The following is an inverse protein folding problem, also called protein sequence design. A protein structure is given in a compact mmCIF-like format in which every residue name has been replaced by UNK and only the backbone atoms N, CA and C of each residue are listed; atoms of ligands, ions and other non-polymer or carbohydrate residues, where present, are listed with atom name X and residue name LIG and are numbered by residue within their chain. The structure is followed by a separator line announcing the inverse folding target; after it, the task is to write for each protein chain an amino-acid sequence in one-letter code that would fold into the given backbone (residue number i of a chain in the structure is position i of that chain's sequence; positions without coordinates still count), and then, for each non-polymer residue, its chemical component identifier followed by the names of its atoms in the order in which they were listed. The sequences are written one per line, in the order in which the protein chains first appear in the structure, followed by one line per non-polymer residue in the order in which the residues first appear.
data_IF_165590204994
#
_entry.id   IF_165590204994
#
_cell.length_a   1.000
_cell.length_b   1.000
_cell.length_c   1.000
_cell.angle_alpha   90.00
_cell.angle_beta   90.00
_cell.angle_gamma   90.00
#
_symmetry.space_group_name_H-M   'P 1'
#
loop_
_entity.id
_entity.type
_entity.pdbx_description
1 polymer ?
#
# COMPACT_ATOMS: atom_id res chain seq x y z
N UNK A 1 9.50 -5.52 -4.98
CA UNK A 1 10.39 -7.00 -4.18
C UNK A 1 11.66 -7.38 -4.94
N UNK A 2 11.41 -7.54 -6.30
CA UNK A 2 12.67 -7.59 -7.31
C UNK A 2 13.48 -6.08 -7.83
N UNK A 3 13.19 -5.73 -7.36
CA UNK A 3 13.59 -3.85 -7.88
C UNK A 3 13.59 -3.50 -8.95
N UNK A 4 13.38 -4.17 -9.91
CA UNK A 4 13.52 -4.12 -11.49
C UNK A 4 12.66 -2.94 -11.87
N UNK A 5 12.57 -1.59 -12.19
CA UNK A 5 11.44 -0.57 -12.76
C UNK A 5 10.88 -1.13 -13.44
N UNK A 6 10.98 -2.15 -14.10
CA UNK A 6 10.13 -2.44 -15.55
C UNK A 6 8.43 -2.91 -14.93
N UNK A 7 8.69 -3.57 -13.63
CA UNK A 7 7.68 -3.82 -13.33
C UNK A 7 6.84 -2.61 -12.38
N UNK A 8 7.45 -1.84 -12.09
CA UNK A 8 6.99 -0.60 -11.55
C UNK A 8 6.30 0.17 -12.84
N UNK A 9 6.78 0.41 -13.87
CA UNK A 9 6.22 1.32 -15.02
C UNK A 9 5.38 0.18 -15.63
N UNK A 10 5.54 -0.47 -15.31
CA UNK A 10 4.16 -1.93 -16.01
C UNK A 10 2.50 -1.42 -15.14
N UNK A 11 3.07 -1.62 -13.62
CA UNK A 11 1.88 -1.14 -12.67
C UNK A 11 1.60 0.06 -12.86
N UNK A 12 2.02 0.86 -13.11
CA UNK A 12 1.60 2.27 -13.40
C UNK A 12 0.89 2.78 -14.29
N UNK A 13 1.13 1.69 -15.69
CA UNK A 13 0.73 1.47 -17.13
C UNK A 13 -0.93 0.96 -16.63
N UNK A 14 -1.28 0.08 -16.71
CA UNK A 14 -2.30 -0.85 -15.84
C UNK A 14 -3.00 -0.11 -14.48
N UNK A 15 -2.52 0.69 -13.99
CA UNK A 15 -3.24 1.63 -13.14
C UNK A 15 -3.89 2.47 -13.63
N UNK A 16 -3.25 3.42 -14.84
CA UNK A 16 -3.60 4.61 -15.88
C UNK A 16 -4.62 3.85 -16.76
N UNK A 17 -4.52 2.63 -17.32
CA UNK A 17 -5.59 1.79 -18.26
C UNK A 17 -6.59 1.40 -16.94
N UNK A 18 -7.06 1.13 -16.13
CA UNK A 18 -8.06 0.82 -14.99
C UNK A 18 -8.67 2.26 -14.81
N UNK A 19 -8.06 3.36 -14.41
CA UNK A 19 -8.85 4.64 -14.10
C UNK A 19 -9.62 5.14 -15.07
N UNK A 20 -8.66 5.23 -16.28
CA UNK A 20 -9.52 5.43 -17.84
C UNK A 20 -10.64 5.01 -18.44
N UNK A 21 -10.62 3.61 -17.73
CA UNK A 21 -11.70 2.16 -18.15
C UNK A 21 -13.25 2.27 -16.84
N UNK A 22 -12.77 2.32 -15.74
CA UNK A 22 -13.50 2.26 -14.57
C UNK A 22 -14.06 3.63 -13.76
N UNK A 23 -12.78 4.62 -13.62
CA UNK A 23 -13.24 5.38 -12.39
C UNK A 23 -14.19 6.30 -12.87
N UNK A 24 -14.77 6.90 -11.65
CA UNK A 24 -16.06 7.53 -12.24
C UNK A 24 -15.17 8.81 -10.93
N UNK A 25 -15.39 10.37 -11.98
CA UNK A 25 -15.12 11.06 -11.29
C UNK A 25 -16.11 12.09 -10.49
N UNK A 26 -17.37 11.63 -10.61
CA UNK A 26 -18.36 12.16 -9.79
C UNK A 26 -18.11 10.97 -8.36
N UNK A 27 -18.29 10.09 -8.58
CA UNK A 27 -18.62 8.90 -7.20
C UNK A 27 -16.67 8.79 -6.58
N UNK A 28 -16.24 9.30 -6.83
CA UNK A 28 -14.84 8.93 -6.94
C UNK A 28 -13.92 7.59 -6.52
N UNK A 29 -15.28 6.54 -7.29
CA UNK A 29 -15.16 5.07 -7.41
C UNK A 29 -14.51 4.62 -8.19
N UNK A 30 -14.30 3.54 -8.44
CA UNK A 30 -13.98 2.63 -9.79
C UNK A 30 -15.84 1.77 -10.31
N UNK A 31 -16.44 2.11 -10.97
CA UNK A 31 -17.64 1.19 -11.54
C UNK A 31 -16.90 -0.20 -12.03
N UNK A 32 -18.09 -1.01 -11.69
CA UNK A 32 -17.87 -2.31 -12.53
C UNK A 32 -18.03 -2.22 -13.57
N UNK A 33 -18.53 -1.56 -14.13
CA UNK A 33 -18.90 -1.82 -15.90
C UNK A 33 -17.33 -0.65 -16.43
N UNK A 34 -17.31 -0.61 -17.44
CA UNK A 34 -16.49 0.57 -18.02
C UNK A 34 -17.05 1.57 -18.46
N UNK A 35 -16.73 2.83 -18.36
CA UNK A 35 -17.23 3.77 -18.71
C UNK A 35 -17.39 3.97 -20.46
N UNK A 36 -16.84 3.13 -20.90
CA UNK A 36 -17.91 2.89 -22.51
C UNK A 36 -18.87 2.02 -22.48
N UNK A 37 -19.18 1.57 -21.75
CA UNK A 37 -20.40 0.79 -22.04
C UNK A 37 -21.95 1.92 -21.42
N UNK A 38 -22.33 2.15 -22.64
CA UNK A 38 -23.86 3.28 -22.69
C UNK A 38 -25.19 2.60 -22.39
N UNK A 39 -25.26 1.40 -22.51
CA UNK A 39 -26.57 0.48 -22.22
C UNK A 39 -26.70 0.90 -21.03
N UNK A 40 -25.94 1.12 -19.50
CA UNK A 40 -26.59 0.67 -18.48
C UNK A 40 -27.43 2.12 -18.13
N UNK A 41 -28.35 2.00 -17.71
CA UNK A 41 -28.75 3.06 -16.69
C UNK A 41 -28.44 3.35 -15.16
N UNK A 42 -28.24 2.56 -14.41
CA UNK A 42 -26.90 2.60 -13.43
C UNK A 42 -26.09 1.74 -13.99
N UNK A 43 -24.76 2.52 -13.07
CA UNK A 43 -23.01 2.40 -13.24
C UNK A 43 -23.22 1.48 -11.23
N UNK A 44 -23.35 0.40 -10.77
CA UNK A 44 -23.04 -0.33 -9.54
C UNK A 44 -21.74 0.04 -9.35
N UNK A 45 -21.21 0.77 -8.40
CA UNK A 45 -20.11 0.27 -8.03
C UNK A 45 -19.62 -0.76 -6.68
N UNK A 46 -18.17 -1.23 -6.97
CA UNK A 46 -18.50 -2.87 -6.39
C UNK A 46 -17.79 -2.17 -5.10
N UNK A 47 -18.08 -2.31 -3.93
CA UNK A 47 -17.82 -1.98 -2.84
C UNK A 47 -18.18 -3.36 -1.91
N UNK A 48 -18.77 -4.40 -2.29
CA UNK A 48 -18.89 -5.53 -1.35
C UNK A 48 -18.16 -6.64 -1.75
N UNK A 49 -17.24 -7.46 -1.08
CA UNK A 49 -16.89 -8.93 -1.24
C UNK A 49 -17.76 -9.85 -1.38
N UNK A 50 -17.66 -10.49 -2.70
CA UNK A 50 -18.01 -11.88 -2.74
C UNK A 50 -16.98 -12.85 -2.29
N UNK A 51 -16.88 -13.92 -3.47
CA UNK A 51 -15.82 -15.33 -3.59
C UNK A 51 -14.15 -14.58 -3.60
N UNK A 52 -14.34 -13.21 -4.48
CA UNK A 52 -12.91 -12.02 -4.59
C UNK A 52 -12.83 -10.61 -3.85
N UNK A 53 -12.20 -10.45 -3.18
CA UNK A 53 -11.89 -8.86 -2.61
C UNK A 53 -12.23 -8.21 -3.77
N UNK A 54 -13.05 -7.32 -3.40
CA UNK A 54 -13.48 -5.78 -4.61
C UNK A 54 -12.66 -4.92 -4.87
N UNK A 55 -12.94 -4.44 -6.42
CA UNK A 55 -12.05 -4.18 -7.37
C UNK A 55 -11.85 -2.35 -6.35
N UNK A 56 -12.43 -2.06 -5.67
CA UNK A 56 -11.82 -0.65 -5.34
C UNK A 56 -11.03 -0.81 -4.04
N UNK A 57 -10.99 -1.99 -3.45
CA UNK A 57 -9.74 -2.43 -2.05
C UNK A 57 -8.72 -2.48 -2.41
N UNK A 58 -8.95 -3.35 -3.85
CA UNK A 58 -7.39 -4.21 -4.57
C UNK A 58 -6.90 -2.84 -5.07
N UNK A 59 -7.63 -1.65 -6.14
CA UNK A 59 -7.31 -0.44 -6.53
C UNK A 59 -6.44 0.41 -5.52
N UNK A 60 -7.22 1.04 -4.53
CA UNK A 60 -7.14 1.71 -3.37
C UNK A 60 -5.37 0.82 -2.40
N UNK A 61 -5.21 -0.62 -2.17
CA UNK A 61 -3.99 -0.79 -1.99
C UNK A 61 -2.91 -0.65 -3.16
N UNK A 62 -3.27 -0.66 -4.44
CA UNK A 62 -2.08 -0.83 -5.44
C UNK A 62 -1.83 0.54 -5.84
N UNK A 63 -2.85 2.18 -5.32
CA UNK A 63 -2.94 3.35 -5.44
C UNK A 63 -1.37 3.60 -4.37
N UNK A 64 -1.90 3.11 -2.63
CA UNK A 64 -0.83 3.58 -1.46
C UNK A 64 0.56 2.69 -2.02
N UNK A 65 0.61 1.24 -1.96
CA UNK A 65 1.84 0.61 -2.79
C UNK A 65 2.60 1.74 -3.79
N UNK A 66 1.93 1.53 -5.06
CA UNK A 66 2.56 2.97 -5.79
C UNK A 66 3.21 4.08 -5.96
N UNK A 67 2.16 4.85 -4.68
CA UNK A 67 2.73 5.66 -3.67
C UNK A 67 3.66 5.94 -2.69
N UNK A 68 4.20 4.93 -1.99
CA UNK A 68 5.24 4.76 -1.36
C UNK A 68 6.24 4.66 -1.71
N UNK A 69 6.16 3.93 -2.89
CA UNK A 69 7.34 4.10 -4.30
C UNK A 69 8.10 5.20 -4.60
N UNK A 70 7.55 5.83 -5.39
CA UNK A 70 7.36 6.98 -6.43
C UNK A 70 7.27 8.21 -5.62
N UNK A 71 6.31 8.46 -4.26
CA UNK A 71 6.11 10.00 -3.93
C UNK A 71 5.67 10.50 -4.29
N UNK A 72 4.88 10.03 -5.58
CA UNK A 72 3.98 11.23 -6.57
C UNK A 72 2.36 11.53 -5.99
N UNK A 73 2.24 12.95 -5.16
CA UNK A 73 1.13 13.14 -4.98
C UNK A 73 -0.20 13.03 -5.76
N UNK A 74 -0.12 12.53 -7.25
CA UNK A 74 -1.26 12.42 -7.55
C UNK A 74 -1.70 11.08 -7.09
N UNK A 75 -1.34 9.71 -6.50
CA UNK A 75 -1.85 8.87 -6.22
C UNK A 75 -2.08 9.32 -4.64
N UNK A 76 -1.37 9.98 -3.69
CA UNK A 76 -2.01 10.42 -2.76
C UNK A 76 -3.32 11.04 -2.74
N UNK A 77 -3.49 12.15 -3.20
CA UNK A 77 -5.32 12.63 -3.78
C UNK A 77 -5.95 11.70 -4.25
N UNK A 78 -5.64 11.17 -5.05
CA UNK A 78 -6.76 9.28 -5.37
C UNK A 78 -7.00 8.79 -4.06
N UNK A 79 -6.21 8.54 -3.29
CA UNK A 79 -6.04 7.55 -2.33
C UNK A 79 -7.37 8.11 -0.97
N UNK A 80 -6.42 9.56 -0.77
CA UNK A 80 -7.68 10.31 0.08
C UNK A 80 -9.17 10.19 -0.37
N UNK A 81 -9.37 11.08 -2.06
CA UNK A 81 -10.53 10.67 -2.52
C UNK A 81 -11.56 9.30 -2.21
N UNK A 82 -10.08 8.30 -2.51
CA UNK A 82 -11.05 7.35 -2.48
C UNK A 82 -11.67 6.29 -1.13
N UNK A 83 -10.94 7.40 -0.10
CA UNK A 83 -10.94 6.91 0.89
C UNK A 83 -12.22 6.94 2.00
N UNK A 84 -12.23 8.81 1.29
CA UNK A 84 -13.45 9.44 1.87
C UNK A 84 -14.82 9.13 1.18
N UNK A 85 -14.70 8.49 -0.38
CA UNK A 85 -16.25 8.25 -0.94
C UNK A 85 -16.26 6.34 -0.41
N UNK A 86 -15.28 6.00 0.44
CA UNK A 86 -16.25 4.66 1.22
C UNK A 86 -16.44 4.88 2.28
N UNK A 87 -16.23 5.74 3.12
CA UNK A 87 -16.24 6.39 4.38
C UNK A 87 -17.79 6.39 4.50
N UNK A 88 -18.23 6.95 3.38
CA UNK A 88 -19.93 7.29 3.36
C UNK A 88 -20.41 5.64 3.00
N UNK A 89 -19.71 5.22 2.85
CA UNK A 89 -21.09 3.44 2.28
C UNK A 89 -20.57 2.98 3.48
N UNK A 90 -19.93 2.71 4.46
CA UNK A 90 -19.45 1.72 5.33
C UNK A 90 -20.78 1.34 6.27
N UNK A 91 -21.52 2.50 6.44
CA UNK A 91 -22.14 2.09 7.76
C UNK A 91 -23.59 1.13 7.42
N UNK A 92 -23.69 1.10 5.72
CA UNK A 92 -24.33 -0.16 5.40
C UNK A 92 -24.29 -1.25 4.98
N UNK A 93 -22.51 -1.18 5.12
CA UNK A 93 -21.90 -2.11 4.39
C UNK A 93 -20.97 -2.58 4.80
N UNK A 94 -20.45 -2.34 6.50
CA UNK A 94 -20.04 -3.09 7.44
C UNK A 94 -19.15 -4.10 6.88
N UNK A 95 -20.33 -5.13 7.01
CA UNK A 95 -19.81 -7.10 7.44
C UNK A 95 -19.36 -7.29 6.24
N UNK A 96 -19.52 -6.26 5.09
CA UNK A 96 -19.28 -6.92 3.88
C UNK A 96 -18.13 -6.23 2.63
N UNK A 97 -16.90 -5.62 3.37
CA UNK A 97 -16.06 -4.75 3.27
C UNK A 97 -15.13 -5.46 3.70
N UNK A 98 -14.71 -6.22 3.91
CA UNK A 98 -13.57 -7.14 4.56
C UNK A 98 -12.38 -6.92 3.82
N UNK A 99 -11.78 -7.18 2.91
CA UNK A 99 -10.79 -6.24 1.96
C UNK A 99 -10.59 -4.90 2.26
N UNK A 100 -11.40 -4.19 2.22
CA UNK A 100 -11.47 -2.61 2.36
C UNK A 100 -10.99 -2.22 3.76
N UNK A 101 -11.44 -2.90 4.66
CA UNK A 101 -10.75 -3.06 6.63
C UNK A 101 -9.19 -3.36 6.47
N UNK A 102 -9.30 -4.85 5.89
CA UNK A 102 -7.86 -5.01 5.22
C UNK A 102 -6.76 -4.52 4.37
N UNK A 103 -7.46 -3.28 3.85
CA UNK A 103 -6.26 -2.66 2.55
C UNK A 103 -6.24 -1.17 3.79
N UNK A 104 -6.89 -0.76 4.01
CA UNK A 104 -6.65 0.37 5.55
C UNK A 104 -5.56 -0.09 6.38
N UNK A 105 -5.87 -1.44 7.19
CA UNK A 105 -5.09 -1.80 7.85
C UNK A 105 -3.59 -1.81 7.36
N UNK A 106 -3.45 -2.12 5.98
CA UNK A 106 -2.15 -2.53 5.46
C UNK A 106 -1.61 -1.22 5.46
N UNK A 107 -2.05 -0.14 4.26
CA UNK A 107 -1.58 1.17 4.72
C UNK A 107 -1.65 1.87 5.53
N UNK A 108 -2.28 1.73 6.98
CA UNK A 108 -1.70 2.56 7.86
C UNK A 108 -0.52 2.01 8.84
N UNK A 109 -0.61 0.86 8.33
CA UNK A 109 0.52 -0.14 9.35
C UNK A 109 1.58 -0.86 8.21
N UNK A 110 2.13 0.69 6.93
CA UNK A 110 3.08 -0.03 5.88
C UNK A 110 4.24 0.12 6.36
N UNK A 111 5.60 -0.85 6.28
CA UNK A 111 6.82 -0.16 6.75
C UNK A 111 7.35 -0.30 5.37
N UNK A 112 8.67 0.96 5.15
CA UNK A 112 9.17 0.75 3.90
C UNK A 112 10.36 0.65 4.02
N UNK A 113 11.02 -0.52 3.74
CA UNK A 113 12.32 -0.98 3.23
C UNK A 113 13.21 0.26 2.14
N UNK A 114 14.48 0.71 2.71
CA UNK A 114 14.79 1.31 1.40
C UNK A 114 16.43 0.55 1.62
N UNK A 115 16.85 0.25 0.72
CA UNK A 115 18.19 -0.05 0.56
C UNK A 115 18.83 0.33 -0.65
N UNK A 116 19.86 0.67 0.15
CA UNK A 116 21.05 1.52 -0.66
C UNK A 116 22.48 0.86 -0.80
N UNK A 117 22.55 0.70 -2.18
CA UNK A 117 23.09 -0.23 -2.26
C UNK A 117 22.59 -1.63 -2.47
N UNK A 118 23.11 -2.85 -3.07
CA UNK A 118 22.55 -4.09 -2.95
C UNK A 118 23.72 -4.85 -3.04
N UNK A 119 24.03 -6.07 -2.12
CA UNK A 119 25.02 -7.33 -2.58
C UNK A 119 24.08 -8.68 -2.11
N UNK A 120 25.02 -9.71 -1.92
CA UNK A 120 24.44 -11.03 -1.32
C UNK A 120 23.94 -11.04 -0.39
N UNK A 121 24.59 -10.60 0.69
CA UNK A 121 24.11 -10.02 2.09
C UNK A 121 22.65 -9.29 2.29
N UNK A 122 23.01 -8.34 1.32
CA UNK A 122 21.27 -7.78 1.25
C UNK A 122 20.23 -8.72 0.47
N UNK A 123 20.40 -9.46 -0.58
CA UNK A 123 19.56 -10.60 -0.91
C UNK A 123 18.94 -11.36 0.41
N UNK A 124 19.89 -11.78 1.03
CA UNK A 124 19.44 -12.32 2.27
C UNK A 124 18.79 -11.93 3.21
N UNK A 125 18.54 -10.53 3.83
CA UNK A 125 17.88 -9.49 4.60
C UNK A 125 16.43 -9.75 3.84
N UNK A 126 16.53 -9.32 2.42
CA UNK A 126 15.52 -8.64 1.66
C UNK A 126 14.79 -10.42 1.85
N UNK A 127 14.79 -11.48 1.79
CA UNK A 127 14.44 -13.01 1.76
C UNK A 127 13.74 -13.09 2.69
N UNK A 128 14.47 -12.78 4.20
CA UNK A 128 13.98 -13.05 5.71
C UNK A 128 12.91 -12.31 5.76
N UNK A 129 13.19 -10.51 5.58
CA UNK A 129 12.15 -9.53 5.29
C UNK A 129 11.07 -9.96 4.61
N UNK A 130 11.21 -10.42 3.25
CA UNK A 130 9.97 -10.39 2.76
C UNK A 130 9.36 -12.04 3.27
N UNK A 131 9.81 -12.74 3.89
CA UNK A 131 8.69 -13.76 4.67
C UNK A 131 7.91 -13.38 5.82
N UNK A 132 8.41 -12.25 6.40
CA UNK A 132 7.69 -12.24 7.70
C UNK A 132 6.98 -11.16 8.05
N UNK A 133 6.93 -9.84 6.81
CA UNK A 133 6.66 -8.37 6.50
C UNK A 133 5.73 -8.28 5.36
N UNK A 134 5.55 -9.69 3.96
CA UNK A 134 5.43 -8.59 2.44
C UNK A 134 3.96 -8.43 2.40
N UNK A 135 3.06 -8.72 3.74
CA UNK A 135 1.73 -7.99 3.33
C UNK A 135 1.42 -6.37 3.43
N UNK A 136 2.59 -6.28 4.70
CA UNK A 136 2.58 -4.76 5.24
C UNK A 136 3.98 -4.10 5.14
N UNK A 137 4.30 -4.25 3.87
CA UNK A 137 5.78 -3.89 3.73
C UNK A 137 5.83 -3.39 1.88
N UNK A 138 6.48 -2.41 1.75
CA UNK A 138 7.05 -1.65 0.83
C UNK A 138 8.82 -1.71 0.62
N UNK A 139 9.13 -2.59 -0.67
CA UNK A 139 10.78 -2.44 -0.61
C UNK A 139 11.27 -1.60 -1.83
N UNK A 140 12.12 -0.36 -1.50
CA UNK A 140 12.79 0.22 -2.88
C UNK A 140 14.38 -0.32 -2.69
N UNK A 141 14.86 -0.04 -3.76
CA UNK A 141 16.34 -0.14 -4.08
C UNK A 141 16.66 1.16 -4.57
N UNK A 142 18.14 1.54 -3.56
CA UNK A 142 18.51 2.86 -4.04
C UNK A 142 19.83 2.84 -4.60
N UNK A 143 20.29 2.86 -5.67
CA UNK A 143 22.15 2.90 -6.00
C UNK A 143 22.79 3.76 -4.94
N UNK A 144 23.77 3.33 -4.62
CA UNK A 144 24.79 3.68 -3.77
C UNK A 144 26.23 3.15 -4.03
N UNK A 145 27.14 4.48 -4.18
CA UNK A 145 28.29 4.05 -4.85
C UNK A 145 29.25 3.80 -3.46
N UNK A 146 29.25 4.25 -2.19
CA UNK A 146 30.12 4.58 -0.93
C UNK A 146 29.47 3.53 0.00
N UNK A 147 28.34 3.69 0.39
CA UNK A 147 27.98 3.04 1.79
C UNK A 147 26.35 2.12 1.53
N UNK A 148 26.66 1.13 1.70
CA UNK A 148 25.68 -0.12 1.85
C UNK A 148 25.03 0.03 3.36
N UNK A 149 23.21 0.23 2.99
CA UNK A 149 23.11 0.06 3.96
C UNK A 149 21.07 -0.39 4.15
N UNK A 150 20.10 -0.36 4.89
CA UNK A 150 19.04 -0.62 4.78
C UNK A 150 18.19 0.99 5.31
N UNK A 151 17.20 1.46 5.12
CA UNK A 151 16.74 2.39 6.02
C UNK A 151 14.96 1.96 6.42
N UNK A 152 14.57 1.45 7.59
CA UNK A 152 13.38 1.14 7.76
C UNK A 152 12.51 2.45 8.20
N UNK A 153 11.14 2.89 7.79
CA UNK A 153 10.82 3.61 7.50
C UNK A 153 8.91 3.22 7.89
N UNK A 154 8.81 3.79 8.95
CA UNK A 154 7.15 3.43 9.33
C UNK A 154 6.69 5.18 9.62
N UNK A 155 5.02 5.31 9.68
CA UNK A 155 4.73 6.82 9.77
C UNK A 155 5.44 8.37 9.80
N UNK A 156 6.26 8.60 8.39
CA UNK A 156 7.31 9.18 8.34
C UNK A 156 8.83 8.93 9.03
N UNK A 157 8.64 8.23 10.01
CA UNK A 157 9.85 8.01 11.31
C UNK A 157 10.41 7.40 10.54
N UNK A 158 11.95 7.57 10.16
CA UNK A 158 13.06 6.33 9.36
C UNK A 158 13.83 6.21 10.76
N UNK A 159 14.29 4.44 10.68
CA UNK A 159 15.50 4.45 11.56
C UNK A 159 17.06 5.01 11.26
N UNK A 160 17.53 4.59 11.91
CA UNK A 160 19.56 5.06 11.63
C UNK A 160 19.85 4.04 10.26
N UNK A 161 20.84 4.29 9.98
CA UNK A 161 21.22 3.18 8.48
C UNK A 161 21.27 1.89 9.46
N UNK A 162 21.01 0.79 8.94
CA UNK A 162 21.38 -0.72 9.41
C UNK A 162 22.09 -1.84 8.55
N UNK A 163 23.04 -2.38 9.28
CA UNK A 163 23.53 -2.81 8.10
C UNK A 163 23.84 -4.43 7.89
N UNK A 164 23.17 -5.16 9.22
CA UNK A 164 22.76 -6.43 9.45
C UNK A 164 21.82 -6.91 9.90
N UNK A 165 21.16 -7.85 9.89
CA UNK A 165 19.69 -8.47 10.23
C UNK A 165 19.95 -8.44 11.53
N UNK A 166 20.86 -8.59 12.21
CA UNK A 166 20.87 -7.94 14.01
C UNK A 166 20.33 -6.61 14.54
N UNK A 167 20.24 -5.75 13.98
CA UNK A 167 20.27 -3.99 14.26
C UNK A 167 18.73 -4.38 13.07
N UNK A 168 18.31 -4.60 12.45
CA UNK A 168 16.82 -4.87 11.80
C UNK A 168 16.00 -5.49 12.95
N UNK A 169 16.28 -6.53 13.21
CA UNK A 169 15.75 -7.49 14.16
C UNK A 169 14.93 -6.47 15.40
N UNK A 170 16.54 -6.30 16.15
CA UNK A 170 16.36 -5.06 17.24
C UNK A 170 15.63 -3.38 16.76
N UNK A 171 15.84 -3.46 15.78
CA UNK A 171 15.04 -2.20 15.44
C UNK A 171 12.93 -2.60 15.23
N UNK A 172 12.83 -4.01 14.33
CA UNK A 172 11.62 -4.23 14.25
C UNK A 172 11.18 -4.79 15.72
N UNK A 173 12.13 -5.24 16.55
CA UNK A 173 11.28 -5.92 17.83
C UNK A 173 10.83 -4.40 18.95
N UNK A 174 11.46 -3.49 18.60
CA UNK A 174 11.40 -2.01 19.40
C UNK A 174 9.87 -1.18 18.47
N UNK A 175 9.88 -1.24 17.25
CA UNK A 175 8.72 -1.04 16.52
C UNK A 175 7.61 -1.78 17.29
N UNK A 176 7.41 -2.71 17.43
CA UNK A 176 6.35 -3.90 17.29
C UNK A 176 5.80 -3.58 19.16
N UNK A 177 6.94 -3.48 19.99
CA UNK A 177 6.68 -3.16 21.40
C UNK A 177 6.14 -1.73 21.63
N UNK A 178 6.08 -0.66 20.43
CA UNK A 178 5.52 0.57 20.53
C UNK A 178 3.71 0.55 20.44
N UNK A 179 3.75 -0.58 19.49
CA UNK A 179 2.05 -0.78 19.38
C UNK A 179 1.36 -1.31 20.26
N UNK A 180 1.91 -1.93 21.48
CA UNK A 180 1.52 -2.21 22.37
C UNK A 180 1.21 -1.78 23.39
N UNK A 181 1.68 -0.09 23.53
CA UNK A 181 1.90 0.73 24.50
C UNK A 181 1.03 1.62 24.60
N UNK A 182 0.28 2.03 23.82
CA UNK A 182 -0.68 2.94 22.81
C UNK A 182 -1.94 2.20 23.77
N UNK A 183 -2.37 2.63 24.72
CA UNK A 183 -3.79 2.43 24.86
C UNK A 183 -4.44 3.12 24.04
N UNK A 184 -5.81 2.78 22.99
CA UNK A 184 -6.90 3.31 22.46
C UNK A 184 -7.34 4.31 23.53
N UNK A 185 -7.31 5.20 23.52
CA UNK A 185 -8.03 6.93 24.19
C UNK A 185 -9.26 6.78 23.27
N UNK A 186 -9.97 5.78 23.79
CA UNK A 186 -11.73 5.95 23.20
C UNK A 186 -12.11 7.34 24.03
N UNK A 187 -11.80 8.66 23.28
CA UNK A 187 -12.60 9.51 23.64
C UNK A 187 -14.28 9.19 23.55
N UNK A 188 -14.72 10.03 24.51
CA UNK A 188 -16.43 9.49 24.89
C UNK A 188 -16.69 11.03 24.58
#
# INVERSE_FOLDING_TARGET
VTGDIKYLNKSEEILKETWNLFYDEETKTLQKNSQKTNDLFVKPIDIIDNNIPNGNSIFLLTLNKIFNITENNIYKNKIEDLTKSFYSLIDRNYSQMFSYYKTLDICENNITFTFFGFNNEFQKIRDFLLLNYFEKSTFIYKKSNDEQYILICKNQTCSQKLKNISEINKYLNELSLIHISEPTRLSA
#
